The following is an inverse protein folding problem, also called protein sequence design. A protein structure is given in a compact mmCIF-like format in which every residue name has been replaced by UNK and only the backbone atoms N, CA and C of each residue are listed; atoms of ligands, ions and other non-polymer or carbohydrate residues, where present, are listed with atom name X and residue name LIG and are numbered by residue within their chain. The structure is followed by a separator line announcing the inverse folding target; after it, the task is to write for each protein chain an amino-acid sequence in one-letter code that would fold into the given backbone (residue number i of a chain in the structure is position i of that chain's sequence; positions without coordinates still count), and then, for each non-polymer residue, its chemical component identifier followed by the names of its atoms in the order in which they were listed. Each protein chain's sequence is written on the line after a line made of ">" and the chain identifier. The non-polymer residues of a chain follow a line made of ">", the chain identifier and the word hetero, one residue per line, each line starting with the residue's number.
data_IF_713849549696
#
_entry.id   IF_713849549696
#
_cell.length_a   1.000
_cell.length_b   1.000
_cell.length_c   1.000
_cell.angle_alpha   90.00
_cell.angle_beta   90.00
_cell.angle_gamma   90.00
#
_symmetry.space_group_name_H-M   'P 1'
#
loop_
_entity.id
_entity.type
_entity.pdbx_description
1 polymer ?
#
# COMPACT_ATOMS: atom_id res chain seq x y z
N UNK A 1 14.95 -20.46 -0.82
CA UNK A 1 15.58 -18.92 -1.15
C UNK A 1 14.38 -18.14 -0.80
N UNK A 2 14.49 -17.12 0.21
CA UNK A 2 13.41 -16.31 -0.19
C UNK A 2 13.07 -15.74 -1.66
N UNK A 3 11.84 -15.49 -1.78
CA UNK A 3 11.43 -14.64 -2.92
C UNK A 3 11.89 -13.36 -3.13
N UNK A 4 12.57 -13.00 -4.34
CA UNK A 4 12.63 -11.23 -4.29
C UNK A 4 11.80 -10.34 -5.39
N UNK A 5 11.76 -9.61 -4.90
CA UNK A 5 11.01 -8.47 -6.00
C UNK A 5 10.65 -8.60 -6.96
N UNK A 6 12.11 -8.93 -8.04
CA UNK A 6 11.92 -9.44 -9.41
C UNK A 6 11.30 -10.60 -9.55
N UNK A 7 11.62 -11.73 -8.43
CA UNK A 7 10.73 -13.26 -9.27
C UNK A 7 9.39 -12.93 -8.97
N UNK A 8 8.55 -12.01 -8.73
CA UNK A 8 7.05 -11.84 -8.31
C UNK A 8 6.19 -11.60 -10.07
N UNK A 9 5.44 -11.55 -9.94
CA UNK A 9 4.13 -11.41 -10.95
C UNK A 9 3.32 -10.63 -10.35
N UNK A 10 3.16 -9.22 -11.26
CA UNK A 10 1.84 -8.20 -10.56
C UNK A 10 1.24 -8.53 -11.72
N UNK A 11 1.10 -8.98 -12.95
CA UNK A 11 -0.01 -8.88 -14.11
C UNK A 11 -1.32 -9.52 -13.78
N UNK A 12 -2.17 -9.46 -14.10
CA UNK A 12 -3.60 -10.02 -13.85
C UNK A 12 -4.04 -10.30 -15.46
N UNK A 13 -4.19 -11.24 -15.90
CA UNK A 13 -4.79 -12.05 -17.22
C UNK A 13 -5.93 -12.06 -16.85
N UNK A 14 -6.64 -11.76 -16.00
CA UNK A 14 -8.56 -12.22 -15.94
C UNK A 14 -9.57 -11.25 -16.38
N UNK A 15 -10.44 -11.48 -17.20
CA UNK A 15 -11.52 -10.92 -17.91
C UNK A 15 -12.59 -10.81 -17.11
N UNK A 16 -13.52 -10.04 -17.65
CA UNK A 16 -15.11 -10.07 -17.66
C UNK A 16 -15.85 -11.53 -18.29
N UNK A 17 -16.68 -11.58 -17.77
CA UNK A 17 -17.44 -12.76 -19.39
C UNK A 17 -17.32 -12.55 -20.43
N UNK A 18 -17.66 -11.38 -21.04
CA UNK A 18 -17.35 -10.51 -22.23
C UNK A 18 -16.57 -10.32 -22.82
N UNK A 19 -14.89 -10.55 -21.99
CA UNK A 19 -13.85 -10.44 -22.17
C UNK A 19 -13.41 -9.51 -21.89
N UNK A 20 -13.17 -8.34 -21.08
CA UNK A 20 -13.09 -6.68 -20.99
C UNK A 20 -12.05 -7.15 -19.99
N UNK A 21 -11.13 -6.54 -20.24
CA UNK A 21 -10.13 -6.30 -18.91
C UNK A 21 -10.12 -5.45 -17.88
N UNK A 22 -9.77 -5.62 -16.62
CA UNK A 22 -9.69 -4.61 -15.73
C UNK A 22 -9.08 -3.51 -16.11
N UNK A 23 -9.54 -2.45 -15.48
CA UNK A 23 -8.98 -1.23 -15.89
C UNK A 23 -9.10 -0.19 -14.22
N UNK A 24 -9.23 -1.12 -13.26
CA UNK A 24 -8.65 -0.37 -11.68
C UNK A 24 -8.32 -1.54 -10.82
N UNK A 25 -7.01 -1.18 -10.10
CA UNK A 25 -6.49 -2.10 -9.07
C UNK A 25 -6.82 -1.39 -7.75
N UNK A 26 -7.12 -2.08 -6.70
CA UNK A 26 -7.14 -1.80 -5.27
C UNK A 26 -6.36 -3.03 -4.78
N UNK A 27 -5.32 -2.78 -4.05
CA UNK A 27 -4.51 -3.40 -3.24
C UNK A 27 -5.10 -3.28 -1.45
N UNK A 28 -4.71 -4.22 -0.81
CA UNK A 28 -5.31 -4.12 0.62
C UNK A 28 -3.88 -4.67 1.39
N UNK A 29 -3.71 -4.37 2.15
CA UNK A 29 -2.20 -4.90 2.86
C UNK A 29 -2.78 -4.51 4.37
N UNK A 30 -2.67 -5.94 5.44
CA UNK A 30 -2.57 -5.27 6.79
C UNK A 30 -0.66 -5.33 7.52
N UNK A 31 0.16 -4.00 7.79
CA UNK A 31 1.34 -4.30 7.19
C UNK A 31 2.00 -5.01 8.43
N UNK A 32 1.32 -5.23 9.55
CA UNK A 32 1.48 -5.10 11.21
C UNK A 32 2.46 -4.34 11.78
N UNK A 33 2.53 -2.91 11.30
CA UNK A 33 3.60 -1.73 11.75
C UNK A 33 3.94 -1.08 10.22
N UNK A 34 3.95 0.30 10.11
CA UNK A 34 4.11 0.68 8.95
C UNK A 34 5.58 0.95 8.70
N UNK A 35 6.44 1.23 10.10
CA UNK A 35 8.00 1.12 10.07
C UNK A 35 8.23 0.15 9.86
N UNK A 36 7.98 -0.88 10.14
CA UNK A 36 8.57 -2.68 9.74
C UNK A 36 8.76 -2.56 8.55
N UNK A 37 7.43 -2.45 7.85
CA UNK A 37 6.75 -2.83 6.33
C UNK A 37 7.85 -1.51 5.52
N UNK A 38 7.88 -0.47 5.74
CA UNK A 38 9.12 0.71 4.88
C UNK A 38 10.49 0.03 5.17
N UNK A 39 11.21 -0.85 6.43
CA UNK A 39 12.44 -1.38 6.37
C UNK A 39 12.34 -2.45 5.67
N UNK A 40 11.23 -3.04 5.23
CA UNK A 40 11.19 -4.50 4.69
C UNK A 40 10.94 -3.54 2.84
N UNK A 41 11.59 -2.66 2.41
CA UNK A 41 11.35 -2.52 1.39
C UNK A 41 9.39 -2.24 0.46
N UNK A 42 8.83 -1.92 1.77
CA UNK A 42 7.32 -1.51 1.13
C UNK A 42 7.01 -0.78 0.07
N UNK A 43 7.72 0.42 -0.03
CA UNK A 43 7.37 1.01 -1.32
C UNK A 43 8.02 0.37 -2.11
N UNK A 44 8.89 0.02 -2.24
CA UNK A 44 9.64 -0.67 -3.48
C UNK A 44 8.45 -1.93 -4.00
N UNK A 45 7.80 -2.87 -3.37
CA UNK A 45 6.33 -3.13 -3.35
C UNK A 45 5.29 -2.31 -4.13
N UNK A 46 5.13 -1.19 -3.50
CA UNK A 46 3.91 -0.79 -3.96
C UNK A 46 4.44 0.19 -5.39
N UNK A 47 5.15 0.45 -5.68
CA UNK A 47 6.31 0.78 -7.04
C UNK A 47 6.21 -0.35 -8.13
N UNK A 48 6.30 -1.49 -7.78
CA UNK A 48 5.71 -2.34 -8.46
C UNK A 48 4.66 -3.05 -9.24
N UNK A 49 3.71 -3.13 -8.11
CA UNK A 49 2.48 -3.64 -8.08
C UNK A 49 1.51 -2.43 -8.67
N UNK A 50 2.09 -1.31 -8.08
CA UNK A 50 1.07 -0.27 -9.31
C UNK A 50 0.15 0.01 -9.10
N UNK A 51 -0.62 0.37 -7.70
CA UNK A 51 -2.40 0.26 -7.69
C UNK A 51 -2.74 1.46 -7.79
N UNK A 52 -3.92 1.68 -8.29
CA UNK A 52 -4.91 2.58 -8.49
C UNK A 52 -5.05 3.25 -6.44
N UNK A 53 -5.22 2.81 -5.80
CA UNK A 53 -5.41 2.35 -4.46
C UNK A 53 -4.64 1.10 -4.14
N UNK A 54 -4.17 1.73 -2.84
CA UNK A 54 -3.37 1.31 -1.75
C UNK A 54 -4.02 1.41 -0.25
N UNK A 55 -4.45 0.30 0.39
CA UNK A 55 -5.35 0.57 1.84
C UNK A 55 -4.19 -0.43 2.52
N UNK A 56 -4.02 0.26 3.76
CA UNK A 56 -2.78 -0.26 4.57
C UNK A 56 -3.38 -0.89 5.72
N UNK A 57 -3.34 -1.53 6.81
CA UNK A 57 -3.83 -1.78 8.15
C UNK A 57 -2.93 -1.84 8.87
N UNK A 58 -3.59 -2.27 10.62
CA UNK A 58 -2.27 -1.66 11.40
C UNK A 58 -1.21 -1.12 11.29
N UNK A 59 -1.48 -0.01 11.00
CA UNK A 59 0.05 1.15 10.39
C UNK A 59 0.39 1.06 11.74
N UNK A 60 0.01 1.47 12.88
CA UNK A 60 0.56 1.37 14.23
C UNK A 60 1.09 2.78 14.45
N UNK A 61 1.14 3.58 13.91
CA UNK A 61 2.23 5.24 13.77
C UNK A 61 1.30 5.87 13.32
N UNK A 62 0.50 7.01 14.72
CA UNK A 62 0.09 8.22 14.56
C UNK A 62 0.92 9.42 13.05
N UNK A 63 -0.34 9.94 13.05
CA UNK A 63 0.00 10.94 11.72
C UNK A 63 1.17 11.92 12.31
N UNK A 64 1.59 12.22 13.22
CA UNK A 64 2.48 13.22 13.74
C UNK A 64 4.25 12.39 13.63
N UNK A 65 3.94 11.03 13.55
CA UNK A 65 5.16 10.53 14.09
C UNK A 65 5.54 9.73 12.65
N UNK A 66 4.99 9.72 11.63
CA UNK A 66 4.78 9.33 10.13
C UNK A 66 6.53 9.58 9.62
N UNK A 67 7.19 8.91 9.15
CA UNK A 67 9.21 9.09 9.24
C UNK A 67 8.59 8.97 6.81
N UNK A 68 9.39 10.52 6.43
CA UNK A 68 9.49 11.23 5.72
C UNK A 68 9.01 10.01 4.25
N UNK A 69 10.04 9.05 4.47
CA UNK A 69 10.09 8.01 3.35
C UNK A 69 8.67 7.50 3.13
N UNK A 70 7.38 7.70 3.55
CA UNK A 70 5.84 7.31 3.14
C UNK A 70 5.50 8.17 1.84
N UNK A 71 6.10 8.98 2.08
CA UNK A 71 5.64 10.13 0.62
C UNK A 71 6.12 9.96 -0.46
N UNK A 72 5.17 8.91 -1.35
CA UNK A 72 5.32 8.10 -2.45
C UNK A 72 4.96 9.29 -3.56
N UNK A 73 5.93 9.18 -4.48
CA UNK A 73 5.67 10.48 -6.01
C UNK A 73 4.52 9.41 -6.36
N UNK A 74 3.66 10.48 -6.81
CA UNK A 74 2.25 10.17 -7.79
C UNK A 74 1.37 9.56 -7.29
N UNK A 75 1.65 9.73 -5.76
CA UNK A 75 0.13 9.33 -4.87
C UNK A 75 -0.13 10.15 -3.47
N UNK A 76 -0.94 10.34 -3.09
CA UNK A 76 -1.71 10.85 -1.91
C UNK A 76 -2.17 9.63 -0.74
N UNK A 77 -1.58 10.21 0.04
CA UNK A 77 -1.75 9.79 1.63
C UNK A 77 -2.91 10.33 2.20
N UNK A 78 -3.67 9.31 2.51
CA UNK A 78 -4.24 10.30 3.77
C UNK A 78 -4.68 8.86 4.96
N UNK A 79 -4.46 9.09 6.37
CA UNK A 79 -4.09 8.76 7.55
C UNK A 79 -5.43 9.03 8.83
N UNK A 80 -5.38 7.91 9.16
CA UNK A 80 -6.42 7.44 10.46
C UNK A 80 -5.68 6.78 11.77
N UNK A 81 -5.41 7.48 12.67
CA UNK A 81 -4.55 6.65 13.75
C UNK A 81 -5.32 6.27 15.10
N UNK A 82 -4.83 5.97 15.55
CA UNK A 82 -6.08 5.03 16.94
C UNK A 82 -5.14 6.42 17.99
N UNK A 83 -6.07 6.52 18.78
CA UNK A 83 -6.16 7.32 20.59
C UNK A 83 -4.88 7.23 20.90
N UNK A 84 -4.46 4.97 21.01
CA UNK A 84 -3.90 4.98 21.89
C UNK A 84 -2.37 4.44 20.47
N UNK A 85 -1.58 5.45 21.05
CA UNK A 85 0.17 5.34 20.14
C UNK A 85 0.30 3.50 20.01
N UNK A 86 1.15 3.46 18.89
CA UNK A 86 1.01 1.40 18.92
C UNK A 86 0.13 0.90 18.74
N UNK A 87 -1.01 0.76 19.02
CA UNK A 87 -2.62 0.41 18.80
C UNK A 87 -3.06 -0.37 17.65
N UNK A 88 -3.41 0.60 16.64
CA UNK A 88 -4.23 0.26 15.29
C UNK A 88 -3.52 2.07 14.52
N UNK A 89 -4.35 1.63 13.03
CA UNK A 89 -4.57 2.99 12.59
C UNK A 89 -4.56 2.04 10.97
N UNK A 90 -4.79 3.32 10.02
CA UNK A 90 -5.20 2.55 8.61
C UNK A 90 -4.22 4.06 8.13
N UNK A 91 -4.02 3.65 6.42
CA UNK A 91 -3.58 4.62 5.63
C UNK A 91 -4.09 4.29 3.96
N UNK A 92 -4.49 5.07 3.52
CA UNK A 92 -5.11 4.90 2.32
C UNK A 92 -4.15 5.81 1.45
N UNK A 93 -3.68 5.00 0.26
CA UNK A 93 -2.84 5.89 -0.77
C UNK A 93 -3.50 5.58 -1.95
N UNK A 94 -3.71 6.92 -2.74
CA UNK A 94 -4.34 7.15 -3.91
C UNK A 94 -3.69 7.94 -5.08
N UNK A 95 -3.80 7.29 -5.94
CA UNK A 95 -3.08 8.13 -7.34
C UNK A 95 -3.81 9.45 -8.07
N UNK A 96 -5.32 9.23 -7.70
CA UNK A 96 -6.22 10.90 -7.89
C UNK A 96 -6.73 11.45 -6.35
N UNK A 97 -6.33 12.55 -6.47
CA UNK A 97 -7.28 13.49 -5.41
C UNK A 97 -8.52 13.06 -5.25
N UNK A 98 -8.44 12.48 -3.87
CA UNK A 98 -10.03 12.67 -2.92
C UNK A 98 -10.54 13.63 -1.80
#
# INVERSE_FOLDING_TARGET
>A
KKPELSDLNFECDKTTKEGEKWNFKISSWNVAGLRAWLKKSGIDYVLKEDPDILCLQETKCPEKKLPPEVKLSGYHMYCCDSQKDGYAGVALYTKENL
#
